data_IF_051976891905
#
_entry.id   IF_051976891905
#
_cell.length_a   1.000
_cell.length_b   1.000
_cell.length_c   1.000
_cell.angle_alpha   90.00
_cell.angle_beta   90.00
_cell.angle_gamma   90.00
#
_symmetry.space_group_name_H-M   'P 1'
#
loop_
_entity.id
_entity.type
_entity.pdbx_description
1 polymer ?
#
# COMPACT_ATOMS: atom_id res chain seq x y z
N UNK A 1 0.91 -16.38 20.48
CA UNK A 1 0.55 -16.07 18.97
C UNK A 1 1.17 -17.24 18.14
N UNK A 2 0.71 -17.95 17.15
CA UNK A 2 1.28 -18.77 16.23
C UNK A 2 1.77 -17.91 15.03
N UNK A 3 3.37 -17.60 14.84
CA UNK A 3 3.50 -17.06 13.51
C UNK A 3 2.90 -17.98 12.15
N UNK A 4 2.20 -16.90 11.76
CA UNK A 4 1.64 -17.85 10.14
C UNK A 4 2.97 -17.66 9.51
N UNK A 5 3.50 -19.44 8.74
CA UNK A 5 4.03 -19.61 7.88
C UNK A 5 4.06 -18.87 6.48
N UNK A 6 5.60 -18.67 6.68
CA UNK A 6 6.16 -18.15 5.01
C UNK A 6 5.94 -19.14 4.02
N UNK A 7 5.32 -19.00 2.72
CA UNK A 7 4.30 -19.79 2.09
C UNK A 7 5.42 -19.58 0.54
N UNK A 8 5.87 -20.53 -0.05
CA UNK A 8 6.85 -20.31 -1.62
C UNK A 8 6.09 -21.32 -2.35
N UNK A 9 4.92 -21.42 -3.50
CA UNK A 9 4.57 -22.42 -3.76
C UNK A 9 5.30 -22.95 -5.28
N UNK A 10 5.55 -24.14 -5.07
CA UNK A 10 5.93 -24.78 -6.51
C UNK A 10 5.07 -25.29 -7.49
N UNK A 11 4.86 -24.95 -8.65
CA UNK A 11 3.89 -25.53 -9.64
C UNK A 11 4.35 -26.24 -10.69
N UNK A 12 3.89 -27.65 -11.42
CA UNK A 12 3.99 -27.79 -13.00
C UNK A 12 3.01 -26.72 -14.17
N UNK A 13 1.94 -26.14 -12.95
CA UNK A 13 1.10 -25.54 -14.20
C UNK A 13 1.00 -23.89 -14.03
N UNK A 14 0.95 -23.36 -15.42
CA UNK A 14 1.26 -21.67 -15.02
C UNK A 14 -0.46 -20.91 -14.64
N UNK A 15 -1.36 -21.56 -14.70
CA UNK A 15 -2.76 -21.21 -14.12
C UNK A 15 -2.65 -20.97 -12.77
N UNK A 16 -2.17 -22.16 -11.92
CA UNK A 16 -1.83 -22.11 -10.79
C UNK A 16 -1.33 -21.06 -10.20
N UNK A 17 0.16 -20.15 -10.70
CA UNK A 17 0.43 -18.75 -10.69
C UNK A 17 -0.61 -18.15 -10.67
N UNK A 18 -1.42 -17.06 -10.86
CA UNK A 18 -2.95 -16.73 -11.09
C UNK A 18 -3.56 -16.81 -10.24
N UNK A 19 -4.17 -17.97 -9.68
CA UNK A 19 -5.05 -18.10 -8.57
C UNK A 19 -4.05 -17.64 -7.36
N UNK A 20 -2.70 -18.20 -7.29
CA UNK A 20 -1.96 -18.10 -6.15
C UNK A 20 -2.01 -16.50 -5.56
N UNK A 21 -2.29 -15.79 -6.23
CA UNK A 21 -2.04 -13.81 -5.60
C UNK A 21 -3.05 -14.24 -4.58
N UNK A 22 -4.01 -14.91 -4.64
CA UNK A 22 -5.22 -14.99 -3.00
C UNK A 22 -5.01 -15.58 -2.34
N UNK A 23 -3.76 -16.65 -2.38
CA UNK A 23 -3.84 -17.09 -1.17
C UNK A 23 -2.21 -16.52 -0.01
N UNK A 24 -2.03 -15.66 -0.27
CA UNK A 24 -1.25 -14.57 0.85
C UNK A 24 0.51 -15.37 0.74
N UNK A 25 0.78 -15.98 -0.73
CA UNK A 25 2.12 -16.77 -0.58
C UNK A 25 3.39 -15.90 -1.00
N UNK A 26 3.94 -15.57 0.11
CA UNK A 26 5.65 -14.63 -0.76
C UNK A 26 5.83 -15.20 -2.33
N UNK A 27 5.97 -16.07 -2.87
CA UNK A 27 6.02 -16.16 -4.26
C UNK A 27 5.70 -17.35 -4.93
N UNK A 28 5.72 -17.65 -6.21
CA UNK A 28 5.40 -18.82 -6.82
C UNK A 28 6.13 -19.36 -7.68
N UNK A 29 6.89 -20.58 -7.98
CA UNK A 29 7.71 -21.36 -8.85
C UNK A 29 7.55 -21.76 -9.50
N UNK A 30 7.21 -21.79 -10.93
CA UNK A 30 7.24 -22.56 -12.05
C UNK A 30 8.36 -23.77 -12.27
N UNK A 31 7.99 -24.66 -12.16
CA UNK A 31 8.74 -26.01 -12.51
C UNK A 31 8.78 -26.64 -14.12
N UNK A 32 10.35 -26.35 -14.90
CA UNK A 32 11.62 -26.57 -13.95
C UNK A 32 12.02 -25.03 -13.32
N UNK A 33 12.57 -25.58 -12.10
CA UNK A 33 12.91 -24.41 -11.01
C UNK A 33 14.19 -23.99 -11.39
N UNK A 34 14.22 -22.60 -12.06
CA UNK A 34 15.70 -22.14 -12.54
C UNK A 34 16.17 -21.92 -11.27
N UNK A 35 17.17 -22.42 -10.81
CA UNK A 35 18.42 -21.46 -9.14
C UNK A 35 18.16 -20.47 -9.38
N UNK A 36 18.49 -19.41 -10.14
CA UNK A 36 18.25 -17.90 -10.30
C UNK A 36 17.17 -17.33 -9.43
N UNK A 37 16.01 -17.72 -9.93
CA UNK A 37 14.81 -17.98 -9.19
C UNK A 37 13.93 -18.17 -8.59
N UNK A 38 14.65 -19.52 -7.87
CA UNK A 38 14.75 -19.79 -6.87
C UNK A 38 15.45 -18.50 -5.23
N UNK A 39 16.24 -18.48 -5.86
CA UNK A 39 17.23 -18.11 -4.65
C UNK A 39 16.24 -16.32 -4.68
N UNK A 40 15.77 -16.01 -5.72
CA UNK A 40 14.99 -14.72 -6.00
C UNK A 40 13.95 -14.62 -4.57
N UNK A 41 12.86 -16.04 -4.67
CA UNK A 41 11.88 -16.30 -3.89
C UNK A 41 12.35 -16.35 -2.61
N UNK A 42 13.05 -17.30 -2.28
CA UNK A 42 13.98 -17.32 -1.04
C UNK A 42 14.43 -15.87 -0.22
N UNK A 43 15.55 -15.19 -1.08
CA UNK A 43 15.64 -13.83 -0.83
C UNK A 43 14.18 -13.01 0.15
N UNK A 44 13.55 -13.05 -0.96
CA UNK A 44 12.16 -12.44 -0.48
C UNK A 44 11.61 -13.13 0.59
N UNK A 45 11.71 -14.13 0.93
CA UNK A 45 11.19 -14.58 1.91
C UNK A 45 12.13 -14.79 3.42
N UNK A 46 13.20 -14.49 3.13
CA UNK A 46 14.22 -13.84 3.91
C UNK A 46 13.96 -12.49 5.04
N UNK A 47 13.82 -11.43 3.60
CA UNK A 47 13.54 -10.41 3.93
C UNK A 47 11.72 -9.87 4.33
N UNK A 48 10.97 -10.72 3.94
CA UNK A 48 9.91 -10.78 4.49
C UNK A 48 9.78 -11.16 6.10
N UNK A 49 10.79 -12.24 6.34
CA UNK A 49 11.25 -12.91 7.67
C UNK A 49 11.65 -11.63 8.71
N UNK A 50 12.83 -11.36 8.06
CA UNK A 50 13.61 -10.34 8.72
C UNK A 50 12.46 -8.78 9.46
N UNK A 51 12.17 -8.53 8.21
CA UNK A 51 10.46 -7.51 8.85
C UNK A 51 10.34 -7.76 9.82
N UNK A 52 9.23 -8.89 9.84
CA UNK A 52 8.74 -9.20 11.17
C UNK A 52 9.12 -9.84 12.28
N UNK A 53 10.39 -10.00 12.27
CA UNK A 53 10.73 -10.36 13.36
C UNK A 53 11.66 -9.39 14.30
N UNK A 54 11.81 -7.93 13.55
CA UNK A 54 12.50 -7.48 14.15
C UNK A 54 11.72 -6.46 15.36
N UNK A 55 12.37 -6.35 15.99
CA UNK A 55 11.11 -5.47 17.68
C UNK A 55 11.36 -4.35 17.38
N UNK A 56 9.84 -3.94 17.44
CA UNK A 56 8.75 -3.23 17.37
C UNK A 56 9.47 -1.97 17.47
N UNK A 57 10.28 -0.90 16.21
CA UNK A 57 10.13 0.27 15.75
C UNK A 57 9.12 0.36 15.51
N UNK A 58 7.83 1.26 15.87
CA UNK A 58 6.76 1.44 15.29
C UNK A 58 6.01 1.08 13.96
N UNK A 59 5.76 -0.35 14.01
CA UNK A 59 5.40 -0.95 12.56
C UNK A 59 3.98 -0.02 11.68
N UNK A 60 3.51 1.40 12.60
CA UNK A 60 2.64 2.05 11.75
C UNK A 60 3.57 3.18 10.82
N UNK A 61 4.88 3.29 10.89
CA UNK A 61 5.33 4.42 10.20
C UNK A 61 5.73 4.46 8.42
N UNK A 62 5.58 2.80 7.98
CA UNK A 62 5.94 2.48 6.48
C UNK A 62 4.88 1.79 5.66
N UNK A 63 4.32 2.21 4.67
CA UNK A 63 3.65 1.40 3.94
C UNK A 63 4.58 0.75 2.88
N UNK A 64 4.11 -0.86 2.50
CA UNK A 64 4.74 -1.96 1.89
C UNK A 64 4.24 -1.40 0.47
N UNK A 65 4.58 -1.76 -0.77
CA UNK A 65 3.98 -2.13 -1.86
C UNK A 65 4.40 -2.78 -2.79
N UNK A 66 4.00 -3.43 -3.84
CA UNK A 66 4.48 -4.53 -5.07
C UNK A 66 4.51 -3.16 -6.17
N UNK A 67 5.74 -2.79 -6.68
CA UNK A 67 5.99 -1.77 -7.68
C UNK A 67 6.55 -2.29 -8.85
N UNK A 68 6.51 -2.39 -10.38
CA UNK A 68 7.90 -2.53 -10.83
C UNK A 68 8.57 -4.00 -10.44
N UNK A 69 8.06 -5.36 -9.89
CA UNK A 69 8.27 -6.72 -9.91
C UNK A 69 9.23 -6.28 -8.72
N UNK A 70 9.35 -5.47 -7.47
CA UNK A 70 9.89 -4.85 -6.27
C UNK A 70 8.62 -4.98 -5.76
N UNK A 71 9.55 -5.07 -4.14
CA UNK A 71 8.85 -4.65 -3.21
C UNK A 71 9.31 -3.19 -2.27
N UNK A 72 8.38 -2.58 -2.81
CA UNK A 72 8.79 -1.10 -2.46
C UNK A 72 8.46 -0.28 -0.98
N UNK A 73 9.20 0.24 -0.16
CA UNK A 73 8.83 0.82 0.95
C UNK A 73 8.87 2.02 1.07
N UNK A 74 7.69 2.58 1.56
CA UNK A 74 7.45 3.74 1.53
C UNK A 74 7.09 4.43 2.80
N UNK A 75 7.80 5.37 3.61
CA UNK A 75 7.35 6.51 4.78
C UNK A 75 6.17 6.75 4.62
N UNK A 76 5.41 6.71 5.46
CA UNK A 76 3.93 7.33 5.73
C UNK A 76 4.21 8.35 5.49
N UNK A 77 4.95 9.40 6.22
CA UNK A 77 5.07 10.76 6.34
C UNK A 77 5.40 11.12 4.54
N UNK A 78 5.98 10.75 3.83
CA UNK A 78 6.58 11.24 2.88
C UNK A 78 4.82 11.06 1.61
N UNK A 79 3.89 10.52 2.02
CA UNK A 79 2.91 10.09 0.85
C UNK A 79 1.97 11.12 1.68
N UNK A 80 1.51 12.09 0.35
CA UNK A 80 0.68 12.56 -0.12
C UNK A 80 -0.74 12.43 0.23
N UNK A 81 -0.90 11.81 -0.87
CA UNK A 81 -2.56 11.32 -0.91
C UNK A 81 -2.45 9.73 -1.98
N UNK A 82 -3.18 9.31 -2.16
CA UNK A 82 -3.56 7.86 -2.66
C UNK A 82 -4.66 8.28 -3.99
N UNK A 83 -4.50 7.93 -4.96
CA UNK A 83 -5.52 8.00 -6.20
C UNK A 83 -5.68 6.90 -6.74
N UNK A 84 -7.17 6.54 -6.90
CA UNK A 84 -7.75 5.27 -7.90
C UNK A 84 -7.17 5.77 -8.92
N UNK A 85 -6.82 4.72 -9.50
CA UNK A 85 -6.82 4.34 -11.04
C UNK A 85 -6.90 2.57 -11.77
N UNK A 86 -8.34 2.57 -11.96
CA UNK A 86 -9.00 1.76 -12.16
C UNK A 86 -8.64 0.35 -11.27
N UNK A 87 -8.00 -0.84 -11.43
CA UNK A 87 -7.34 -1.92 -10.89
C UNK A 87 -6.28 -1.41 -9.73
N UNK A 88 -5.44 -0.30 -10.27
CA UNK A 88 -4.44 0.35 -9.60
C UNK A 88 -4.72 1.29 -8.52
N UNK A 89 -3.30 1.56 -7.56
CA UNK A 89 -3.88 2.95 -7.06
C UNK A 89 -1.91 3.43 -7.39
N UNK A 90 -2.53 4.74 -6.89
CA UNK A 90 -1.36 5.84 -7.18
C UNK A 90 -1.12 6.51 -6.03
N UNK A 91 0.28 6.29 -5.65
CA UNK A 91 0.66 6.27 -4.42
C UNK A 91 1.37 8.24 -4.43
N UNK A 92 1.24 9.49 -4.19
CA UNK A 92 1.77 10.73 -4.02
C UNK A 92 3.11 10.89 -3.24
N UNK A 93 4.33 10.96 -3.30
CA UNK A 93 5.03 11.33 -2.27
C UNK A 93 5.72 12.38 -2.73
N UNK A 94 5.64 13.32 -1.55
CA UNK A 94 5.96 14.49 -1.53
C UNK A 94 7.75 14.64 -2.35
N UNK A 95 8.23 15.46 -3.06
CA UNK A 95 8.86 15.58 -4.25
C UNK A 95 9.45 14.34 -4.63
N UNK A 96 8.91 13.61 -5.26
CA UNK A 96 9.30 12.29 -5.65
C UNK A 96 8.34 11.64 -6.99
N UNK A 97 8.23 10.85 -7.46
CA UNK A 97 8.11 10.15 -8.63
C UNK A 97 6.74 9.38 -7.98
N UNK A 98 5.89 9.45 -8.46
CA UNK A 98 4.78 8.77 -7.92
C UNK A 98 4.75 7.50 -7.93
N UNK A 99 4.40 6.43 -7.20
CA UNK A 99 4.42 4.92 -6.88
C UNK A 99 3.29 4.37 -7.74
N UNK A 100 3.07 3.46 -8.41
CA UNK A 100 2.01 2.77 -9.05
C UNK A 100 2.21 1.28 -9.06
N UNK A 101 0.98 0.57 -8.18
CA UNK A 101 0.73 -1.03 -7.62
C UNK A 101 -0.57 -1.05 -7.66
N UNK A 102 -0.57 -2.53 -8.06
CA UNK A 102 -1.80 -2.95 -8.51
C UNK A 102 -2.81 -3.33 -7.05
N UNK A 103 -3.37 -2.82 -6.36
CA UNK A 103 -3.98 -2.70 -5.05
C UNK A 103 -5.09 -1.91 -5.35
N UNK A 104 -6.54 -2.52 -4.45
CA UNK A 104 -7.70 -1.64 -4.57
C UNK A 104 -7.73 -0.58 -3.06
N UNK A 105 -8.37 0.38 -3.49
CA UNK A 105 -8.58 1.68 -2.41
C UNK A 105 -8.74 0.91 -0.69
N UNK A 106 -9.56 -0.19 -0.61
CA UNK A 106 -9.91 -0.92 0.49
C UNK A 106 -8.67 -1.37 1.10
N UNK A 107 -8.28 -2.35 0.32
CA UNK A 107 -6.98 -3.07 0.75
C UNK A 107 -5.91 -2.12 0.98
N UNK A 108 -5.50 -0.49 0.48
CA UNK A 108 -4.37 0.20 0.82
C UNK A 108 -4.84 0.90 2.38
N UNK A 109 -6.25 0.99 2.63
CA UNK A 109 -6.92 1.87 3.56
C UNK A 109 -6.89 1.02 5.24
N UNK A 110 -6.90 -0.39 4.59
CA UNK A 110 -6.80 -1.42 5.72
C UNK A 110 -5.40 -1.37 6.34
N UNK A 111 -4.44 -1.06 5.30
CA UNK A 111 -2.70 -0.96 5.93
C UNK A 111 -2.41 0.16 6.20
N UNK A 112 -3.35 1.28 5.99
CA UNK A 112 -2.89 2.79 6.57
C UNK A 112 -3.42 2.95 7.81
N UNK A 113 -3.04 3.01 8.84
CA UNK A 113 -3.51 3.70 10.11
C UNK A 113 -4.64 5.19 10.43
N UNK A 114 -5.70 4.61 10.54
CA UNK A 114 -6.60 5.22 10.12
C UNK A 114 -6.85 7.16 10.93
N UNK A 115 -6.04 7.79 11.90
CA UNK A 115 -5.46 8.43 12.39
C UNK A 115 -4.82 9.13 11.53
N UNK A 116 -3.99 8.82 10.76
CA UNK A 116 -3.07 9.87 9.65
C UNK A 116 -4.04 9.41 8.18
N UNK A 117 -4.37 8.47 8.05
CA UNK A 117 -4.84 8.30 6.68
C UNK A 117 -6.65 8.20 6.37
N UNK A 118 -7.43 9.05 5.46
CA UNK A 118 -8.63 9.39 5.77
C UNK A 118 -9.16 9.33 4.10
N UNK A 119 -9.98 8.30 4.04
CA UNK A 119 -10.68 8.41 2.64
C UNK A 119 -12.14 9.53 2.48
N UNK A 120 -11.47 10.49 1.44
CA UNK A 120 -12.82 11.52 1.51
C UNK A 120 -13.31 11.50 -0.11
N UNK A 121 -13.04 10.26 -0.85
CA UNK A 121 -13.72 10.31 -2.19
C UNK A 121 -13.11 8.77 -2.25
N UNK A 122 -14.15 8.46 -3.67
CA UNK A 122 -14.35 7.48 -4.03
C UNK A 122 -12.99 7.01 -4.80
N UNK A 123 -12.55 7.89 -5.17
CA UNK A 123 -10.90 7.79 -5.66
C UNK A 123 -9.69 8.30 -5.05
N UNK A 124 -10.12 8.90 -3.76
CA UNK A 124 -8.71 9.45 -2.88
C UNK A 124 -8.77 9.22 -1.59
N UNK A 125 -7.98 9.29 -1.02
CA UNK A 125 -7.22 8.95 0.40
C UNK A 125 -6.06 9.79 0.68
N UNK A 126 -6.05 10.49 1.60
CA UNK A 126 -5.56 11.60 2.13
C UNK A 126 -5.30 11.62 2.90
N UNK A 127 -3.30 11.76 3.40
CA UNK A 127 -2.59 12.35 4.58
C UNK A 127 -2.79 13.14 5.46
N UNK A 128 -3.70 12.84 7.01
CA UNK A 128 -4.85 14.05 7.39
C UNK A 128 -3.55 15.66 7.61
N UNK A 129 -2.67 14.93 8.27
CA UNK A 129 -1.45 15.78 8.06
C UNK A 129 -0.61 16.90 7.19
N UNK A 130 -0.89 16.21 6.18
CA UNK A 130 -0.79 17.28 4.86
C UNK A 130 -1.87 18.47 4.40
N UNK A 131 -3.12 18.07 5.16
CA UNK A 131 -4.05 19.37 4.50
C UNK A 131 -3.92 20.22 5.32
N UNK A 132 -3.75 21.53 3.98
CA UNK A 132 -3.79 22.92 5.13
C UNK A 132 -4.92 23.52 4.86
N UNK A 133 -5.90 22.90 3.74
CA UNK A 133 -7.18 23.79 4.30
C UNK A 133 -8.32 23.24 3.65
N UNK A 134 -9.11 23.28 4.03
CA UNK A 134 -10.80 22.97 3.14
C UNK A 134 -11.82 24.17 2.71
N UNK A 135 -11.46 24.15 1.44
CA UNK A 135 -12.93 25.16 0.95
C UNK A 135 -13.76 24.76 -0.05
N UNK A 136 -14.96 24.83 0.20
CA UNK A 136 -16.28 24.39 -1.04
C UNK A 136 -15.92 22.73 -1.45
N UNK A 137 -16.06 22.33 -0.49
CA UNK A 137 -15.57 20.86 -0.96
C UNK A 137 -14.43 20.08 -1.13
N UNK A 138 -13.24 21.00 -1.17
CA UNK A 138 -12.01 20.58 -1.47
C UNK A 138 -10.99 20.58 -1.07
N UNK A 139 -9.95 19.77 -0.58
CA UNK A 139 -8.75 19.64 0.23
C UNK A 139 -7.54 20.20 -0.46
N UNK A 140 -6.77 21.40 -0.18
CA UNK A 140 -5.61 22.22 -0.47
C UNK A 140 -5.13 20.96 0.64
N UNK A 141 -3.91 20.50 -0.20
CA UNK A 141 -2.54 19.83 0.21
C UNK A 141 -1.57 20.97 0.25
N UNK A 142 -0.77 20.86 1.01
CA UNK A 142 1.13 21.55 1.29
C UNK A 142 1.64 21.89 0.01
N UNK A 143 1.37 20.72 -0.98
CA UNK A 143 2.05 20.14 -2.15
C UNK A 143 0.99 21.13 -3.21
N UNK A 144 0.37 22.28 -3.04
CA UNK A 144 -0.71 22.73 -4.26
C UNK A 144 -1.64 22.14 -4.38
N UNK A 145 -2.12 20.83 -4.65
CA UNK A 145 -2.79 20.05 -5.44
C UNK A 145 -4.19 20.67 -4.35
N UNK A 146 -5.14 19.81 -5.02
CA UNK A 146 -6.76 20.46 -4.87
C UNK A 146 -7.30 19.19 -5.27
N UNK A 147 -7.92 18.51 -4.39
CA UNK A 147 -8.45 16.99 -4.43
C UNK A 147 -10.43 17.42 -3.51
N UNK A 148 -11.24 16.83 -4.21
CA UNK A 148 -12.47 16.52 -4.02
C UNK A 148 -12.91 15.61 -3.45
N UNK A 149 -14.15 16.47 -2.16
CA UNK A 149 -14.34 15.55 -1.47
C UNK A 149 -15.54 15.48 -1.69
N UNK A 150 -16.60 14.01 -1.85
CA UNK A 150 -17.71 13.61 -2.42
C UNK A 150 -18.58 13.55 -1.17
N UNK A 151 -20.23 13.71 -1.78
CA UNK A 151 -20.97 13.82 -0.67
C UNK A 151 -20.74 12.43 0.75
N UNK A 152 -20.44 11.83 -0.20
CA UNK A 152 -20.41 10.22 1.20
C UNK A 152 -19.40 10.62 1.87
N UNK A 153 -18.21 11.03 2.04
CA UNK A 153 -17.49 11.51 3.09
C UNK A 153 -17.22 12.77 3.24
N UNK A 154 -18.47 13.58 3.55
CA UNK A 154 -18.64 14.84 3.95
C UNK A 154 -18.07 14.72 5.50
N UNK A 155 -18.19 13.99 6.03
CA UNK A 155 -17.97 13.09 7.48
C UNK A 155 -16.77 13.74 7.38
N UNK A 156 -15.48 13.49 7.01
CA UNK A 156 -14.09 14.09 7.47
C UNK A 156 -13.96 15.04 7.49
N UNK A 157 -14.18 15.80 6.78
CA UNK A 157 -14.03 17.58 7.25
C UNK A 157 -14.56 17.88 8.88
N UNK A 158 -15.59 16.94 9.80
CA UNK A 158 -15.67 16.99 10.88
C UNK A 158 -14.74 16.42 11.38
N UNK A 159 -14.13 15.03 10.80
CA UNK A 159 -12.94 14.78 11.90
C UNK A 159 -11.52 15.23 12.02
N UNK A 160 -11.28 16.02 10.37
CA UNK A 160 -10.26 16.33 10.35
C UNK A 160 -9.92 18.13 11.23
N UNK A 161 -11.17 18.73 11.61
CA UNK A 161 -11.61 19.95 12.40
C UNK A 161 -11.09 19.60 13.98
N UNK A 162 -11.19 17.77 14.51
CA UNK A 162 -11.30 17.66 15.58
C UNK A 162 -9.33 17.26 16.05
N UNK A 163 -8.57 17.05 14.93
CA UNK A 163 -6.99 17.22 15.25
C UNK A 163 -6.62 18.58 14.87
#
# INVERSE_FOLDING_TARGET
MQEKPLIIFTTANKQFAIEGFELDAVDYLLKPINFDRFTRAVHKAIDYHKYKSTPAQPENDCLFVHAEYRLVKIPLHDIDYIESLEDYIKIHIAGAKPIITLMSMKKVLEKLPADKFQRMHRSYIVSVGKVNAIQNRKVQLAAGVELPISDSYVHFINTWKKN
#
